data_IF_633225682942
#
_entry.id   IF_633225682942
#
_cell.length_a   1.000
_cell.length_b   1.000
_cell.length_c   1.000
_cell.angle_alpha   90.00
_cell.angle_beta   90.00
_cell.angle_gamma   90.00
#
_symmetry.space_group_name_H-M   'P 1'
#
loop_
_entity.id
_entity.type
_entity.pdbx_description
1 polymer ?
#
# COMPACT_ATOMS: atom_id res chain seq x y z
N UNK A 1 -56.05 0.30 -49.92
CA UNK A 1 -54.35 0.67 -50.06
C UNK A 1 -53.63 1.99 -48.82
N UNK A 2 -52.59 1.35 -48.46
CA UNK A 2 -51.48 1.94 -47.84
C UNK A 2 -51.72 3.53 -46.80
N UNK A 3 -51.62 2.71 -45.53
CA UNK A 3 -50.21 3.01 -44.64
C UNK A 3 -50.06 4.67 -44.25
N UNK A 4 -49.79 4.44 -42.85
CA UNK A 4 -48.89 5.00 -42.01
C UNK A 4 -48.37 6.29 -42.11
N UNK A 5 -48.70 7.46 -40.88
CA UNK A 5 -47.49 7.86 -40.25
C UNK A 5 -47.40 8.65 -39.61
N UNK A 6 -47.09 8.55 -38.25
CA UNK A 6 -46.78 9.46 -37.00
C UNK A 6 -45.91 9.88 -37.02
N UNK A 7 -45.66 11.58 -37.01
CA UNK A 7 -44.20 12.30 -36.22
C UNK A 7 -44.49 14.01 -35.68
N UNK A 8 -44.30 13.65 -34.45
CA UNK A 8 -44.55 14.12 -33.60
C UNK A 8 -43.02 15.33 -33.55
N UNK A 9 -42.52 16.62 -33.72
CA UNK A 9 -41.24 17.50 -33.87
C UNK A 9 -40.94 17.68 -32.21
N UNK A 10 -40.06 16.67 -32.07
CA UNK A 10 -38.72 16.97 -31.11
C UNK A 10 -38.40 18.30 -30.64
N UNK A 11 -37.73 18.50 -29.37
CA UNK A 11 -36.77 18.99 -28.61
C UNK A 11 -37.01 20.83 -28.15
N UNK A 12 -36.92 21.09 -26.95
CA UNK A 12 -35.92 22.02 -26.36
C UNK A 12 -35.47 21.07 -24.91
N UNK A 13 -35.02 20.59 -24.47
CA UNK A 13 -34.46 19.77 -23.45
C UNK A 13 -33.32 20.43 -22.99
N UNK A 14 -33.22 21.96 -22.87
CA UNK A 14 -31.21 22.42 -22.45
C UNK A 14 -30.92 22.30 -21.62
N UNK A 15 -29.93 21.99 -21.73
CA UNK A 15 -28.99 22.24 -20.10
C UNK A 15 -29.08 21.17 -18.94
N UNK A 16 -28.27 20.13 -19.25
CA UNK A 16 -27.93 19.32 -17.90
C UNK A 16 -26.93 20.34 -17.51
N UNK A 17 -26.80 21.10 -16.47
CA UNK A 17 -25.42 21.93 -16.56
C UNK A 17 -25.00 20.88 -15.64
N UNK A 18 -23.68 20.57 -15.79
CA UNK A 18 -22.65 19.69 -15.00
C UNK A 18 -22.08 20.12 -13.91
N UNK A 19 -22.74 20.10 -12.44
CA UNK A 19 -22.18 20.27 -11.28
C UNK A 19 -21.32 18.97 -10.94
N UNK A 20 -20.39 18.60 -10.80
CA UNK A 20 -19.56 17.24 -10.42
C UNK A 20 -20.39 17.12 -9.54
N UNK A 21 -20.71 15.65 -9.38
CA UNK A 21 -21.75 14.62 -8.17
C UNK A 21 -20.66 15.17 -6.60
N UNK A 22 -21.60 15.60 -6.29
CA UNK A 22 -20.88 15.86 -4.77
C UNK A 22 -20.41 14.49 -4.01
N UNK A 23 -20.87 13.57 -3.84
CA UNK A 23 -20.14 11.79 -3.80
C UNK A 23 -18.62 11.37 -4.61
N UNK A 24 -18.53 12.21 -5.91
CA UNK A 24 -17.49 12.14 -6.69
C UNK A 24 -16.69 12.99 -5.76
N UNK A 25 -16.63 14.19 -5.85
CA UNK A 25 -15.80 15.28 -5.49
C UNK A 25 -15.01 14.79 -3.91
N UNK A 26 -15.92 14.20 -3.14
CA UNK A 26 -15.58 14.27 -1.50
C UNK A 26 -14.85 12.74 -1.67
N UNK A 27 -14.84 12.02 -2.92
CA UNK A 27 -14.13 10.37 -2.60
C UNK A 27 -12.36 10.69 -3.27
N UNK A 28 -12.75 11.79 -4.23
CA UNK A 28 -11.40 12.53 -4.74
C UNK A 28 -10.64 13.00 -3.59
N UNK A 29 -11.38 13.95 -2.76
CA UNK A 29 -10.50 14.88 -1.91
C UNK A 29 -9.89 13.88 -0.64
N UNK A 30 -10.83 12.41 -0.47
CA UNK A 30 -10.14 11.78 0.45
C UNK A 30 -9.21 10.82 0.03
N UNK A 31 -9.27 10.81 -1.33
CA UNK A 31 -7.85 9.60 -2.03
C UNK A 31 -6.88 10.72 -1.72
N UNK A 32 -6.71 11.93 -2.07
CA UNK A 32 -5.91 13.39 -2.34
C UNK A 32 -5.10 13.08 -0.78
N UNK A 33 -6.28 13.09 0.34
CA UNK A 33 -5.53 13.15 1.80
C UNK A 33 -5.11 12.23 1.61
N UNK A 34 -5.75 10.79 2.45
CA UNK A 34 -4.56 9.72 2.53
C UNK A 34 -3.59 9.99 1.48
N UNK A 35 -3.54 9.69 0.52
CA UNK A 35 -2.21 10.02 -0.61
C UNK A 35 -0.89 11.04 0.21
N UNK A 36 -1.44 12.02 0.57
CA UNK A 36 -0.71 13.17 1.29
C UNK A 36 -0.07 12.36 2.97
N UNK A 37 -1.37 12.45 3.13
CA UNK A 37 -0.79 11.37 4.71
C UNK A 37 0.68 10.47 4.60
N UNK A 38 0.85 9.69 3.46
CA UNK A 38 1.28 8.70 3.30
C UNK A 38 2.87 8.99 2.56
N UNK A 39 2.27 10.03 1.81
CA UNK A 39 3.45 10.79 1.04
C UNK A 39 4.19 12.05 1.52
N UNK A 40 4.46 12.22 2.92
CA UNK A 40 5.05 13.14 3.22
C UNK A 40 6.07 12.66 4.50
N UNK A 41 5.89 11.21 4.82
CA UNK A 41 6.64 10.54 5.34
C UNK A 41 7.80 9.95 4.64
N UNK A 42 7.12 9.93 3.49
CA UNK A 42 7.98 8.84 2.20
C UNK A 42 9.31 10.10 1.55
N UNK A 43 8.53 11.00 1.78
CA UNK A 43 9.74 11.75 1.13
C UNK A 43 10.75 12.42 2.41
N UNK A 44 10.00 12.50 3.36
CA UNK A 44 11.53 13.19 4.48
C UNK A 44 11.68 11.78 4.71
N UNK A 45 11.95 10.58 4.44
CA UNK A 45 12.73 9.55 4.77
C UNK A 45 13.83 9.39 3.15
N UNK A 46 12.68 9.87 1.79
CA UNK A 46 13.62 9.78 1.04
C UNK A 46 14.67 10.58 0.48
N UNK A 47 14.48 12.16 1.41
CA UNK A 47 15.01 13.32 1.43
C UNK A 47 16.59 13.14 1.88
N UNK A 48 15.93 12.68 3.22
CA UNK A 48 17.09 11.85 4.33
C UNK A 48 18.63 10.91 3.55
N UNK A 49 18.01 9.58 2.65
CA UNK A 49 18.65 8.72 2.03
C UNK A 49 19.25 9.56 1.13
N UNK A 50 18.69 10.30 0.20
CA UNK A 50 19.41 11.07 -1.12
C UNK A 50 20.73 11.69 -0.55
N UNK A 51 20.50 12.62 0.74
CA UNK A 51 21.65 13.46 1.46
C UNK A 51 22.49 12.31 2.17
N UNK A 52 22.38 11.13 2.63
CA UNK A 52 23.20 10.33 3.18
C UNK A 52 24.06 9.59 1.84
N UNK A 53 23.61 9.68 0.78
CA UNK A 53 24.22 8.80 -0.28
C UNK A 53 25.24 7.50 -0.06
N UNK A 54 24.81 6.65 0.97
CA UNK A 54 25.71 5.48 1.47
C UNK A 54 25.10 4.14 0.81
N UNK A 55 25.35 3.11 0.87
CA UNK A 55 25.12 1.94 -0.17
C UNK A 55 23.40 1.54 1.23
N UNK A 56 24.22 1.95 2.35
CA UNK A 56 23.08 1.41 3.63
C UNK A 56 21.43 2.34 3.08
N UNK A 57 21.66 3.59 3.10
CA UNK A 57 20.59 4.90 2.46
C UNK A 57 19.47 4.06 1.79
N UNK A 58 19.82 2.67 0.62
CA UNK A 58 18.85 2.58 -0.26
C UNK A 58 17.56 1.27 1.12
N UNK A 59 18.10 0.35 2.46
CA UNK A 59 17.63 -0.26 3.18
C UNK A 59 16.26 0.51 3.74
N UNK A 60 16.28 1.89 4.37
CA UNK A 60 15.58 3.01 4.61
C UNK A 60 14.60 3.19 3.69
N UNK A 61 15.53 3.47 2.24
CA UNK A 61 14.27 4.29 1.04
C UNK A 61 13.65 3.43 0.44
N UNK A 62 14.48 2.29 0.54
CA UNK A 62 12.90 1.08 -0.43
C UNK A 62 12.23 0.30 0.57
N UNK A 63 12.57 0.40 1.54
CA UNK A 63 11.22 0.07 3.02
C UNK A 63 10.25 1.62 2.66
N UNK A 64 10.88 2.34 2.74
CA UNK A 64 9.95 3.41 2.59
C UNK A 64 9.10 3.36 1.43
N UNK A 65 9.77 3.51 0.33
CA UNK A 65 8.56 3.42 -0.99
C UNK A 65 7.74 1.68 -0.40
N UNK A 66 7.82 0.64 -0.50
CA UNK A 66 7.29 -0.41 -0.11
C UNK A 66 6.11 0.23 1.25
N UNK A 67 6.26 0.38 2.41
CA UNK A 67 6.03 0.75 3.44
C UNK A 67 4.16 1.75 3.31
N UNK A 68 5.27 2.72 2.46
CA UNK A 68 4.32 3.81 2.69
C UNK A 68 4.09 4.54 1.59
N UNK A 69 4.15 3.53 -0.07
CA UNK A 69 3.37 3.80 -1.18
C UNK A 69 2.83 2.38 -1.76
N UNK A 70 3.99 1.60 -1.84
CA UNK A 70 3.12 0.20 -2.15
C UNK A 70 1.95 -0.70 -1.34
N UNK A 71 1.98 -1.00 -0.66
CA UNK A 71 1.02 -1.30 1.01
C UNK A 71 -0.19 -1.01 0.65
N UNK A 72 -0.07 0.38 1.50
CA UNK A 72 -1.13 0.95 1.36
C UNK A 72 -1.79 1.52 0.15
N UNK A 73 -1.36 1.09 -0.81
CA UNK A 73 -2.05 1.51 -2.18
C UNK A 73 -2.86 0.56 -2.42
N UNK A 74 -1.86 -0.57 -2.04
CA UNK A 74 -2.61 -2.13 -2.58
C UNK A 74 -3.75 -2.28 -1.70
N UNK A 75 -3.55 -2.10 -0.62
CA UNK A 75 -5.02 -2.30 0.34
C UNK A 75 -5.71 -0.87 0.09
N UNK A 76 -5.35 0.45 -0.17
CA UNK A 76 -6.56 1.23 -0.78
C UNK A 76 -7.42 0.91 -1.78
N UNK A 77 -6.78 -0.25 -3.02
CA UNK A 77 -7.25 -0.80 -3.74
C UNK A 77 -8.27 -1.86 -3.74
N UNK A 78 -7.99 -2.69 -2.99
CA UNK A 78 -9.21 -3.30 -2.02
C UNK A 78 -10.42 -2.78 -1.59
N UNK A 79 -10.26 -1.45 -0.75
CA UNK A 79 -10.68 -0.96 -0.05
C UNK A 79 -11.91 0.00 -1.04
N UNK A 80 -11.30 -0.06 -2.74
CA UNK A 80 -12.39 0.60 -3.45
C UNK A 80 -13.61 -0.47 -4.20
N UNK A 81 -12.75 -1.52 -4.35
CA UNK A 81 -12.86 -3.41 -4.81
C UNK A 81 -14.21 -3.17 -3.44
N UNK A 82 -14.23 -2.62 -2.95
CA UNK A 82 -15.80 -3.26 -1.85
C UNK A 82 -16.66 -2.15 -2.31
N UNK A 83 -16.85 -1.59 -2.65
CA UNK A 83 -17.84 -0.54 -3.18
C UNK A 83 -17.68 -0.45 -4.81
N UNK A 84 -17.10 -1.27 -5.38
CA UNK A 84 -17.43 -1.64 -7.08
C UNK A 84 -18.71 -2.57 -7.58
N UNK A 85 -19.39 -1.72 -8.18
CA UNK A 85 -20.14 -3.37 -8.99
C UNK A 85 -20.06 -3.55 -9.98
N UNK A 86 -19.00 -3.02 -10.67
CA UNK A 86 -18.69 -3.28 -12.17
C UNK A 86 -17.57 -4.37 -12.20
N UNK A 87 -18.35 -5.51 -12.91
CA UNK A 87 -16.85 -7.09 -12.50
C UNK A 87 -15.67 -6.87 -13.52
N UNK A 88 -15.75 -6.02 -14.39
CA UNK A 88 -14.33 -5.32 -15.12
C UNK A 88 -13.08 -4.84 -13.82
N UNK A 89 -13.60 -3.23 -13.37
CA UNK A 89 -13.45 -2.99 -12.84
C UNK A 89 -12.74 -3.73 -11.18
N UNK A 90 -13.80 -4.82 -10.47
CA UNK A 90 -13.17 -5.03 -9.53
C UNK A 90 -12.12 -6.38 -9.87
N UNK A 91 -12.11 -7.01 -10.79
CA UNK A 91 -10.86 -7.60 -11.43
C UNK A 91 -9.64 -7.38 -12.03
N UNK A 92 -9.56 -5.27 -12.32
CA UNK A 92 -8.58 -4.71 -12.41
C UNK A 92 -7.96 -3.91 -10.95
N UNK A 93 -8.82 -3.98 -9.89
CA UNK A 93 -8.53 -3.50 -9.02
C UNK A 93 -7.81 -4.49 -7.96
N UNK A 94 -8.04 -6.14 -8.23
CA UNK A 94 -7.78 -7.21 -7.51
C UNK A 94 -5.91 -7.65 -8.62
N UNK A 95 -6.39 -7.03 -9.72
CA UNK A 95 -4.60 -7.32 -10.52
C UNK A 95 -3.73 -6.49 -9.95
N UNK A 96 -4.13 -5.21 -9.45
CA UNK A 96 -3.39 -3.65 -9.18
C UNK A 96 -3.03 -4.26 -8.02
N UNK A 97 -4.05 -4.88 -7.32
CA UNK A 97 -3.42 -5.14 -5.76
C UNK A 97 -2.64 -6.53 -5.82
N UNK A 98 -2.39 -7.37 -6.49
CA UNK A 98 -1.36 -8.06 -6.89
C UNK A 98 0.14 -7.41 -7.04
N UNK A 99 0.09 -6.70 -8.04
CA UNK A 99 0.73 -5.85 -8.35
C UNK A 99 1.85 -5.14 -7.48
N UNK A 100 0.60 -4.13 -6.71
CA UNK A 100 1.37 -3.93 -5.83
C UNK A 100 2.13 -4.22 -4.54
N UNK A 101 1.48 -5.36 -4.51
CA UNK A 101 2.17 -6.33 -3.37
C UNK A 101 3.09 -6.68 -3.86
N UNK A 102 3.25 -7.31 -5.10
CA UNK A 102 5.06 -7.93 -5.50
C UNK A 102 5.92 -6.98 -5.56
N UNK A 103 5.35 -5.36 -6.25
CA UNK A 103 6.73 -4.50 -6.34
C UNK A 103 7.14 -4.52 -4.58
N UNK A 104 6.39 -4.10 -3.81
CA UNK A 104 6.65 -3.83 -2.65
C UNK A 104 7.64 -5.13 -2.22
N UNK A 105 7.23 -6.26 -2.52
CA UNK A 105 8.19 -7.41 -2.11
C UNK A 105 9.68 -7.33 -2.88
N UNK A 106 9.51 -6.95 -4.05
CA UNK A 106 10.96 -6.65 -4.80
C UNK A 106 11.73 -5.80 -4.14
N UNK A 107 11.09 -4.54 -3.76
CA UNK A 107 11.24 -3.84 -3.07
C UNK A 107 12.17 -3.78 -1.62
N UNK A 108 11.15 -4.54 -1.03
CA UNK A 108 11.84 -5.21 0.52
C UNK A 108 13.01 -6.20 0.13
N UNK A 109 13.05 -6.59 -0.61
CA UNK A 109 13.70 -7.74 -0.83
C UNK A 109 15.87 -6.94 -1.49
N UNK A 110 15.47 -5.91 -2.20
CA UNK A 110 16.40 -5.42 -2.65
C UNK A 110 16.73 -4.34 -1.46
N UNK A 111 16.29 -4.32 -0.33
CA UNK A 111 16.18 -3.21 0.68
C UNK A 111 16.91 -4.21 1.87
N UNK A 112 16.78 -5.69 1.74
CA UNK A 112 17.37 -6.52 2.58
C UNK A 112 19.32 -6.44 1.51
N UNK A 113 18.73 -6.72 0.49
CA UNK A 113 20.30 -6.84 -0.09
C UNK A 113 20.99 -5.81 -0.10
N UNK A 114 20.52 -4.81 -0.37
CA UNK A 114 21.78 -3.52 0.20
C UNK A 114 21.94 -3.30 1.82
N UNK A 115 20.93 -3.42 2.62
CA UNK A 115 21.67 -3.84 4.14
C UNK A 115 22.48 -5.23 4.42
N UNK A 116 22.32 -6.51 3.49
CA UNK A 116 23.76 -7.36 3.64
C UNK A 116 24.57 -6.88 3.12
N UNK A 117 24.86 -6.07 2.04
CA UNK A 117 25.85 -6.14 1.30
C UNK A 117 26.74 -5.41 1.73
N UNK A 118 26.23 -3.91 2.61
CA UNK A 118 26.82 -2.99 3.38
C UNK A 118 27.35 -3.58 4.79
N UNK A 119 26.73 -4.80 5.54
CA UNK A 119 27.11 -5.23 6.62
C UNK A 119 28.06 -5.95 6.37
N UNK A 120 28.37 -6.88 5.10
CA UNK A 120 29.05 -8.03 4.70
C UNK A 120 30.65 -6.85 4.18
N UNK A 121 30.69 -6.14 3.59
CA UNK A 121 31.69 -5.07 3.59
C UNK A 121 32.03 -4.39 4.70
N UNK A 122 32.03 -4.19 6.10
CA UNK A 122 32.05 -3.73 6.99
C UNK A 122 32.14 -4.88 7.87
N UNK A 123 32.54 -5.85 7.90
CA UNK A 123 33.05 -7.35 8.65
C UNK A 123 31.31 -7.28 9.90
N UNK A 124 30.22 -6.71 9.27
CA UNK A 124 29.12 -6.83 10.57
C UNK A 124 28.55 -7.80 10.95
N UNK A 125 28.01 -8.35 12.02
CA UNK A 125 27.52 -9.41 12.17
C UNK A 125 25.95 -9.01 11.58
N UNK A 126 25.28 -10.37 10.73
CA UNK A 126 24.04 -10.01 10.21
C UNK A 126 22.84 -10.71 10.98
N UNK A 127 21.67 -10.64 11.35
CA UNK A 127 20.21 -10.92 12.03
C UNK A 127 20.79 -10.83 13.10
N UNK A 128 21.58 -10.26 13.95
CA UNK A 128 21.98 -9.53 15.25
C UNK A 128 20.90 -8.81 16.09
N UNK A 129 19.94 -8.37 15.43
CA UNK A 129 19.02 -7.28 16.19
C UNK A 129 17.62 -7.43 15.91
N UNK A 130 16.91 -7.62 17.30
CA UNK A 130 15.34 -7.74 17.47
C UNK A 130 14.56 -7.04 16.09
N UNK A 131 15.24 -5.93 14.99
CA UNK A 131 14.85 -5.92 14.21
C UNK A 131 14.59 -6.48 13.36
N UNK A 132 15.66 -7.18 13.04
CA UNK A 132 16.26 -7.48 11.79
C UNK A 132 15.30 -8.91 11.65
N UNK A 133 15.53 -9.37 13.04
CA UNK A 133 14.57 -10.97 13.41
C UNK A 133 13.17 -10.57 13.14
N UNK A 134 12.68 -9.80 13.68
CA UNK A 134 11.01 -9.25 13.59
C UNK A 134 11.09 -8.58 11.80
N UNK A 135 12.19 -8.03 11.22
CA UNK A 135 11.88 -7.94 9.61
C UNK A 135 11.61 -9.13 8.74
N UNK A 136 12.35 -10.51 9.51
CA UNK A 136 12.63 -11.71 8.19
C UNK A 136 11.06 -12.23 8.37
N UNK A 137 10.83 -12.35 9.99
CA UNK A 137 9.89 -12.85 10.27
C UNK A 137 8.69 -12.53 9.73
N UNK A 138 8.62 -11.05 9.86
CA UNK A 138 7.16 -10.72 8.69
C UNK A 138 7.08 -10.50 7.50
N UNK A 139 8.73 -10.50 7.03
CA UNK A 139 9.09 -10.61 5.16
C UNK A 139 8.28 -12.18 4.53
N UNK A 140 8.24 -12.81 5.64
CA UNK A 140 8.33 -14.66 5.73
C UNK A 140 6.87 -14.87 5.58
N UNK A 141 6.29 -13.88 6.26
CA UNK A 141 4.32 -14.48 6.34
C UNK A 141 4.13 -13.38 4.92
N UNK A 142 4.77 -12.04 4.61
CA UNK A 142 4.64 -11.75 3.63
C UNK A 142 4.83 -12.01 2.18
N UNK A 143 5.52 -13.07 2.06
CA UNK A 143 5.93 -13.86 1.10
C UNK A 143 4.86 -14.80 0.95
N UNK A 144 4.99 -15.83 1.75
CA UNK A 144 3.87 -16.71 2.13
C UNK A 144 2.52 -16.28 1.75
N UNK A 145 1.75 -15.18 2.37
CA UNK A 145 0.28 -14.79 2.09
C UNK A 145 0.55 -13.98 0.52
N UNK A 146 1.04 -13.48 -0.35
CA UNK A 146 1.42 -13.02 -1.65
C UNK A 146 1.53 -14.73 -2.46
N UNK A 147 1.89 -15.75 -1.83
CA UNK A 147 1.97 -17.10 -2.63
C UNK A 147 0.97 -17.88 -2.06
N UNK A 148 -0.23 -17.74 -1.64
CA UNK A 148 -1.46 -18.07 -1.44
C UNK A 148 -2.03 -17.32 -2.33
N UNK A 149 -1.95 -16.58 -2.01
CA UNK A 149 -2.95 -14.96 -2.96
C UNK A 149 -2.66 -15.85 -4.36
N UNK A 150 -1.54 -16.49 -4.76
CA UNK A 150 -1.49 -16.81 -6.52
C UNK A 150 -1.93 -17.96 -6.32
N UNK A 151 -1.97 -18.68 -5.37
CA UNK A 151 -2.75 -20.35 -5.27
C UNK A 151 -4.33 -19.92 -5.90
N UNK A 152 -4.57 -19.55 -4.39
CA UNK A 152 -5.76 -19.21 -4.91
C UNK A 152 -6.44 -18.90 -5.93
N UNK A 153 -6.16 -17.58 -6.66
CA UNK A 153 -6.17 -17.16 -8.02
C UNK A 153 -6.31 -18.28 -9.50
N UNK A 154 -4.56 -19.01 -8.90
CA UNK A 154 -4.33 -19.81 -10.13
C UNK A 154 -4.98 -21.60 -9.73
N UNK A 155 -5.21 -21.73 -8.98
CA UNK A 155 -5.48 -23.80 -8.96
C UNK A 155 -6.25 -24.12 -9.52
N UNK A 156 -7.53 -23.25 -10.42
CA UNK A 156 -8.51 -23.49 -11.47
C UNK A 156 -7.45 -23.71 -12.91
N UNK A 157 -8.54 -24.45 -13.64
CA UNK A 157 -8.33 -24.50 -15.00
C UNK A 157 -8.54 -22.72 -15.68
N UNK A 158 -9.11 -22.32 -14.85
CA UNK A 158 -9.09 -20.48 -15.22
C UNK A 158 -8.90 -19.75 -13.79
N UNK A 159 -8.54 -18.55 -14.17
CA UNK A 159 -8.00 -17.85 -13.15
C UNK A 159 -8.89 -17.49 -12.88
N UNK A 160 -9.29 -17.04 -10.80
CA UNK A 160 -10.41 -16.94 -10.27
C UNK A 160 -9.77 -15.61 -9.36
N UNK A 161 -10.26 -14.23 -10.10
CA UNK A 161 -9.57 -13.22 -9.37
C UNK A 161 -10.42 -12.60 -8.56
N UNK A 162 -11.71 -12.65 -7.96
CA UNK A 162 -12.89 -12.63 -6.90
C UNK A 162 -13.10 -13.92 -6.03
N UNK A 163 -12.06 -14.76 -5.75
CA UNK A 163 -11.93 -15.32 -4.29
C UNK A 163 -12.23 -14.36 -2.70
N UNK A 164 -12.50 -15.35 -1.87
CA UNK A 164 -12.77 -14.73 -1.01
C UNK A 164 -12.14 -15.95 0.10
N UNK A 165 -11.04 -15.31 1.16
CA UNK A 165 -10.07 -16.30 1.94
C UNK A 165 -10.06 -15.28 3.01
N UNK A 166 -10.53 -16.01 4.31
CA UNK A 166 -10.29 -14.84 5.51
C UNK A 166 -8.81 -15.01 6.12
N UNK A 167 -8.61 -16.24 5.99
CA UNK A 167 -6.68 -16.64 5.88
C UNK A 167 -6.04 -15.50 5.61
N UNK A 168 -6.09 -15.31 4.48
CA UNK A 168 -5.45 -14.24 3.31
C UNK A 168 -5.71 -13.00 4.21
N UNK A 169 -6.72 -12.64 4.19
CA UNK A 169 -7.44 -11.42 4.56
C UNK A 169 -6.24 -10.97 6.12
N UNK A 170 -6.60 -11.61 7.45
CA UNK A 170 -6.38 -11.93 8.66
C UNK A 170 -4.36 -11.44 8.50
N UNK A 171 -4.16 -12.82 7.69
CA UNK A 171 -2.27 -12.46 7.66
C UNK A 171 -2.04 -11.30 6.93
N UNK A 172 -2.27 -10.82 5.80
CA UNK A 172 -2.70 -9.77 5.23
C UNK A 172 -2.32 -8.32 6.51
N UNK A 173 -3.31 -8.54 7.15
CA UNK A 173 -3.47 -7.39 8.00
C UNK A 173 -2.20 -7.59 8.84
N UNK A 174 -2.09 -8.65 10.00
CA UNK A 174 -0.90 -8.91 10.62
C UNK A 174 0.06 -8.74 10.06
N UNK A 175 0.52 -8.83 8.78
CA UNK A 175 1.84 -8.80 7.49
C UNK A 175 1.97 -7.21 7.87
N UNK A 176 0.83 -6.62 7.68
CA UNK A 176 0.64 -4.70 7.41
C UNK A 176 1.36 -4.02 8.63
N UNK A 177 0.44 -4.40 9.81
CA UNK A 177 0.75 -4.44 10.84
C UNK A 177 2.55 -4.27 11.28
N UNK A 178 2.96 -5.66 11.28
CA UNK A 178 4.22 -5.67 11.41
C UNK A 178 4.93 -5.09 10.54
N UNK A 179 4.84 -4.90 9.77
CA UNK A 179 5.80 -4.02 8.22
C UNK A 179 5.63 -2.81 9.20
N UNK A 180 4.88 -2.37 9.52
CA UNK A 180 5.06 -0.80 9.96
C UNK A 180 5.59 -0.82 11.13
N UNK A 181 5.26 -1.69 12.60
CA UNK A 181 5.66 -2.08 13.79
C UNK A 181 7.55 -1.94 13.29
N UNK A 182 7.88 -2.15 12.39
CA UNK A 182 9.07 -3.10 12.17
C UNK A 182 9.86 -2.01 11.55
N UNK A 183 9.69 -1.03 10.35
CA UNK A 183 9.94 0.26 9.56
C UNK A 183 10.43 1.03 10.99
N UNK A 184 8.97 1.17 11.93
CA UNK A 184 9.44 2.36 12.96
C UNK A 184 10.11 2.05 13.82
N UNK A 185 10.17 0.73 14.41
CA UNK A 185 11.68 -0.17 15.05
C UNK A 185 13.05 0.65 14.32
N UNK A 186 12.81 0.20 13.40
CA UNK A 186 14.50 0.51 12.45
C UNK A 186 14.54 2.15 12.75
N UNK A 187 13.66 2.99 12.16
CA UNK A 187 14.12 4.44 12.33
C UNK A 187 14.35 4.77 14.10
N UNK A 188 13.81 4.00 14.72
CA UNK A 188 14.28 4.39 16.47
C UNK A 188 15.47 3.38 16.89
N UNK A 189 15.99 2.47 16.16
CA UNK A 189 16.86 1.85 16.87
C UNK A 189 18.08 1.28 15.76
N UNK A 190 18.24 1.92 14.61
CA UNK A 190 19.48 1.98 13.20
C UNK A 190 20.19 3.24 13.70
N UNK A 191 21.61 2.85 13.81
CA UNK A 191 22.39 3.81 13.51
C UNK A 191 22.40 5.29 12.39
N UNK A 192 21.51 4.28 11.61
CA UNK A 192 21.27 5.59 10.55
C UNK A 192 19.81 6.22 10.64
N UNK A 193 18.87 5.84 11.49
CA UNK A 193 17.92 6.15 12.14
C UNK A 193 18.42 7.91 12.64
N UNK A 194 18.93 7.33 13.76
CA UNK A 194 19.56 8.25 14.99
C UNK A 194 20.62 9.10 14.48
N UNK A 195 21.55 8.89 13.48
CA UNK A 195 22.74 9.69 12.61
C UNK A 195 21.63 10.78 11.61
N UNK A 196 20.72 10.23 11.31
CA UNK A 196 19.63 11.55 9.87
C UNK A 196 18.65 12.27 10.48
N UNK A 197 17.97 11.72 11.50
CA UNK A 197 16.85 12.26 12.09
C UNK A 197 17.48 12.63 13.92
N UNK A 198 16.85 13.96 14.26
CA UNK A 198 16.99 14.72 15.69
C UNK A 198 15.43 13.42 16.48
N UNK A 199 15.63 13.18 17.65
CA UNK A 199 14.33 12.47 18.53
C UNK A 199 13.26 13.13 18.56
N UNK A 200 13.11 14.54 18.13
CA UNK A 200 12.03 15.16 18.02
C UNK A 200 11.72 15.17 16.28
N UNK A 201 12.31 14.63 15.42
CA UNK A 201 12.32 14.57 14.32
C UNK A 201 11.44 12.85 13.73
N UNK A 202 12.51 11.91 14.95
CA UNK A 202 12.01 10.44 14.48
C UNK A 202 10.45 10.55 15.46
N UNK A 203 10.25 11.16 16.20
CA UNK A 203 8.86 11.35 17.26
C UNK A 203 7.54 11.82 16.21
N UNK A 204 8.13 12.78 15.26
CA UNK A 204 7.06 13.60 14.33
C UNK A 204 6.85 12.44 13.34
N UNK A 205 7.64 11.65 13.04
CA UNK A 205 7.56 10.87 11.63
C UNK A 205 6.47 9.45 12.04
N UNK A 206 6.84 9.57 13.45
CA UNK A 206 6.35 7.98 13.73
C UNK A 206 5.17 8.40 14.31
N UNK A 207 4.47 9.63 14.87
CA UNK A 207 3.15 10.18 14.47
C UNK A 207 2.58 10.20 13.75
N UNK A 208 3.03 10.71 12.46
CA UNK A 208 2.69 10.53 10.79
C UNK A 208 2.39 9.42 10.57
N UNK A 209 2.80 8.70 10.28
CA UNK A 209 3.38 7.41 9.92
C UNK A 209 1.96 6.34 10.46
N UNK A 210 1.82 7.05 11.90
CA UNK A 210 0.70 5.84 12.79
C UNK A 210 -0.31 6.55 12.21
N UNK A 211 -0.12 7.84 11.95
CA UNK A 211 -1.91 8.63 11.75
C UNK A 211 -2.31 7.87 10.41
N UNK A 212 -1.39 8.16 9.15
CA UNK A 212 -1.88 7.56 7.96
C UNK A 212 -2.36 5.73 8.14
N UNK A 213 -1.29 5.01 8.41
CA UNK A 213 -1.76 3.85 8.66
C UNK A 213 -3.17 3.49 9.76
N UNK A 214 -3.31 3.73 10.32
CA UNK A 214 -4.41 3.93 11.91
C UNK A 214 -5.66 4.67 10.81
N UNK A 215 -5.79 5.38 9.87
CA UNK A 215 -7.08 5.93 9.46
C UNK A 215 -7.31 4.80 8.13
N UNK A 216 -6.32 4.14 7.35
CA UNK A 216 -6.89 3.23 6.20
C UNK A 216 -6.89 2.28 6.60
N UNK A 217 -6.61 1.46 8.00
CA UNK A 217 -6.77 0.39 8.39
C UNK A 217 -8.26 0.65 9.02
N UNK A 218 -8.55 2.02 9.72
CA UNK A 218 -9.66 2.06 10.39
C UNK A 218 -10.88 2.09 9.33
N UNK A 219 -11.01 2.82 8.05
CA UNK A 219 -11.60 2.54 7.41
C UNK A 219 -11.68 0.74 6.31
N UNK A 220 -10.48 0.43 6.23
CA UNK A 220 -10.64 -0.92 6.15
C UNK A 220 -11.48 -1.83 7.20
N UNK A 221 -11.78 -1.83 8.61
CA UNK A 221 -12.40 -2.50 9.41
C UNK A 221 -13.74 -2.10 9.40
N UNK A 222 -13.83 -1.10 9.18
CA UNK A 222 -15.68 -0.21 9.42
C UNK A 222 -16.06 -0.95 8.43
N UNK A 223 -15.48 -0.88 7.07
CA UNK A 223 -16.02 -1.25 5.75
C UNK A 223 -16.12 -2.92 5.79
N UNK A 224 -15.67 -3.78 6.92
CA UNK A 224 -15.99 -5.13 7.14
C UNK A 224 -17.59 -5.42 7.82
N UNK A 225 -18.07 -3.99 8.71
CA UNK A 225 -19.30 -4.57 9.34
C UNK A 225 -19.60 -3.94 8.49
N UNK A 226 -20.13 -3.86 7.41
CA UNK A 226 -21.09 -3.52 6.44
C UNK A 226 -20.92 -4.42 5.46
#
# INVERSE_FOLDING_TARGET
>A
MATSMCVTPSFFACQNSGAPDTDTMTRRSELALTALLFLLPCVAVLERCVADGSLFALHPALNALAMLVCLPSALQAMLLRKGETDHAKRVWLTKLHLLLNVAAGVLVAAAGAAAFVTKRGNDQQHLATPHSWAALVTGMFFALNVFQGLLLTFEGETANWQWKDETHALTGVLVYVGGVATMLYGLHTSDWGAKNFSPERQFQLTVLVIAAHVTLLGKSLVLQRR
#
